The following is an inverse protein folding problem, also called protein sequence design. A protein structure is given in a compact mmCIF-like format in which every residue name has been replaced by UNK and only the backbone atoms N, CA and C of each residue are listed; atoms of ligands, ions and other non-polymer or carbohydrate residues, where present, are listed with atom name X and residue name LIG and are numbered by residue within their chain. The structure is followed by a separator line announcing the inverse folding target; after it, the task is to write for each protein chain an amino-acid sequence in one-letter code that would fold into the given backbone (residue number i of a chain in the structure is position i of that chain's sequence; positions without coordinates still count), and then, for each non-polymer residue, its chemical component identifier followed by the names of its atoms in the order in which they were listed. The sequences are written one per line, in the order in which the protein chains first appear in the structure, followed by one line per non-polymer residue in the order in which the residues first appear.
data_IF_596204795911
#
_entry.id   IF_596204795911
#
_cell.length_a   1.000
_cell.length_b   1.000
_cell.length_c   1.000
_cell.angle_alpha   90.00
_cell.angle_beta   90.00
_cell.angle_gamma   90.00
#
_symmetry.space_group_name_H-M   'P 1'
#
loop_
_entity.id
_entity.type
_entity.pdbx_description
1 polymer ?
#
# COMPACT_ATOMS: atom_id res chain seq x y z
N UNK A 1 -4.29 22.53 -18.11
CA UNK A 1 -5.19 23.22 -18.31
C UNK A 1 -6.45 23.38 -16.99
N UNK A 2 -7.07 24.53 -16.78
CA UNK A 2 -7.90 24.86 -15.89
C UNK A 2 -8.49 23.93 -14.72
N UNK A 3 -9.33 22.78 -15.07
CA UNK A 3 -10.01 22.01 -15.15
C UNK A 3 -9.31 20.62 -14.05
N UNK A 4 -7.94 20.33 -15.04
CA UNK A 4 -7.11 19.46 -14.34
C UNK A 4 -6.26 20.57 -12.95
N UNK A 5 -6.53 21.58 -12.98
CA UNK A 5 -5.73 22.16 -11.41
C UNK A 5 -7.16 22.18 -10.72
N UNK A 6 -7.60 22.32 -10.77
CA UNK A 6 -8.88 22.78 -9.93
C UNK A 6 -9.82 21.41 -8.84
N UNK A 7 -9.47 19.88 -10.13
CA UNK A 7 -9.33 18.64 -9.70
C UNK A 7 -8.60 18.13 -8.45
N UNK A 8 -7.03 18.75 -9.36
CA UNK A 8 -5.89 18.75 -8.48
C UNK A 8 -5.90 19.04 -6.95
N UNK A 9 -6.11 20.22 -7.14
CA UNK A 9 -6.56 21.22 -5.41
C UNK A 9 -7.34 20.30 -5.19
N UNK A 10 -8.74 19.99 -5.35
CA UNK A 10 -9.54 19.65 -4.37
C UNK A 10 -9.34 18.35 -3.96
N UNK A 11 -8.63 17.50 -4.92
CA UNK A 11 -8.35 16.03 -4.30
C UNK A 11 -7.18 16.01 -3.40
N UNK A 12 -5.99 17.24 -3.52
CA UNK A 12 -5.10 17.12 -2.36
C UNK A 12 -6.28 18.12 -1.01
N UNK A 13 -7.07 18.39 -1.26
CA UNK A 13 -6.94 18.98 -0.03
C UNK A 13 -8.33 18.32 0.85
N UNK A 14 -9.29 17.74 -0.06
CA UNK A 14 -9.81 16.62 0.61
C UNK A 14 -8.72 15.06 1.38
N UNK A 15 -7.68 15.03 0.71
CA UNK A 15 -6.81 14.10 1.03
C UNK A 15 -6.37 14.46 2.30
N UNK A 16 -5.82 14.96 2.44
CA UNK A 16 -5.34 15.80 3.82
C UNK A 16 -6.10 16.11 4.82
N UNK A 17 -7.36 16.14 4.36
CA UNK A 17 -8.36 16.56 5.41
C UNK A 17 -8.81 15.26 6.17
N UNK A 18 -8.90 14.09 4.96
CA UNK A 18 -9.47 12.84 5.40
C UNK A 18 -8.74 12.45 6.53
N UNK A 19 -6.81 12.16 5.58
CA UNK A 19 -5.63 11.65 6.29
C UNK A 19 -5.59 11.90 7.44
N UNK A 20 -6.27 12.98 7.55
CA UNK A 20 -5.75 13.85 9.33
C UNK A 20 -6.33 13.44 10.22
N UNK A 21 -7.65 13.35 9.85
CA UNK A 21 -8.78 13.13 10.64
C UNK A 21 -8.86 11.48 10.75
N UNK A 22 -8.24 10.88 10.03
CA UNK A 22 -8.06 9.39 10.85
C UNK A 22 -6.67 8.97 11.09
N UNK A 23 -5.32 9.75 11.18
CA UNK A 23 -4.58 9.49 12.16
C UNK A 23 -5.18 10.43 13.34
N UNK A 24 -5.93 11.16 13.38
CA UNK A 24 -6.24 12.23 14.91
C UNK A 24 -7.35 10.75 15.63
N UNK A 25 -8.47 10.26 14.93
CA UNK A 25 -8.88 9.52 15.72
C UNK A 25 -7.87 8.20 16.01
N UNK A 26 -7.36 7.61 15.42
CA UNK A 26 -6.47 6.32 16.03
C UNK A 26 -5.29 6.96 16.56
N UNK A 27 -4.60 8.21 16.81
CA UNK A 27 -4.40 8.97 17.85
C UNK A 27 -4.94 8.91 19.14
N UNK A 28 -6.28 9.40 19.07
CA UNK A 28 -7.32 9.24 20.19
C UNK A 28 -7.51 8.32 20.96
N UNK A 29 -7.48 7.03 20.12
CA UNK A 29 -7.83 5.59 20.59
C UNK A 29 -6.83 5.35 21.27
N UNK A 30 -5.54 5.94 20.90
CA UNK A 30 -4.51 5.13 22.09
C UNK A 30 -4.16 5.92 23.16
N UNK A 31 -4.13 4.89 24.53
CA UNK A 31 -4.40 4.92 25.88
C UNK A 31 -2.90 4.95 26.60
N UNK A 32 -1.74 3.78 25.93
CA UNK A 32 -0.70 3.68 26.68
C UNK A 32 0.24 3.30 25.31
N UNK A 33 1.13 4.31 25.10
CA UNK A 33 1.88 4.08 23.75
C UNK A 33 2.83 3.20 23.94
N UNK A 34 3.07 2.77 24.90
CA UNK A 34 4.30 0.67 25.38
C UNK A 34 3.43 -0.23 25.24
N UNK A 35 2.40 -0.14 24.85
CA UNK A 35 2.20 -1.49 24.74
C UNK A 35 1.23 -1.38 23.24
N UNK A 36 1.74 -0.97 22.29
CA UNK A 36 0.86 -0.99 21.65
C UNK A 36 1.39 -2.16 20.38
N UNK A 37 0.90 -2.85 19.95
CA UNK A 37 1.43 -4.81 18.90
C UNK A 37 1.80 -4.07 17.70
N UNK A 38 2.76 -4.02 16.81
CA UNK A 38 3.63 -3.72 15.61
C UNK A 38 2.66 -3.49 14.69
N UNK A 39 1.63 -4.41 14.57
CA UNK A 39 0.54 -3.43 13.53
C UNK A 39 0.00 -2.41 13.12
N UNK A 40 -0.51 -1.57 14.81
CA UNK A 40 -1.01 -0.51 14.59
C UNK A 40 0.35 0.83 14.71
N UNK A 41 1.17 0.16 14.69
CA UNK A 41 2.73 1.22 14.43
C UNK A 41 2.47 1.23 12.86
N UNK A 42 2.82 -0.15 12.37
CA UNK A 42 2.67 0.32 11.02
C UNK A 42 1.45 0.74 9.63
N UNK A 43 0.37 1.32 11.23
CA UNK A 43 -1.00 1.59 10.70
C UNK A 43 -0.59 2.91 10.59
N UNK A 44 -0.09 3.55 11.92
CA UNK A 44 0.29 5.07 11.86
C UNK A 44 1.53 5.51 11.08
N UNK A 45 2.50 4.45 10.70
CA UNK A 45 3.28 4.83 9.42
C UNK A 45 2.89 5.64 8.27
N UNK A 46 1.74 4.18 7.85
CA UNK A 46 0.98 4.36 6.56
C UNK A 46 0.35 5.84 6.57
N UNK A 47 -0.65 6.21 7.79
CA UNK A 47 -0.97 7.32 7.62
C UNK A 47 -0.26 8.53 7.24
N UNK A 48 0.85 8.58 7.96
CA UNK A 48 2.12 9.40 8.23
C UNK A 48 3.21 9.18 6.79
N UNK A 49 2.99 8.94 6.21
CA UNK A 49 3.76 8.52 5.16
C UNK A 49 2.81 9.43 4.11
N UNK A 50 1.29 8.53 3.78
CA UNK A 50 0.41 9.33 2.85
C UNK A 50 -0.12 10.90 2.69
N UNK A 51 0.12 11.16 3.91
CA UNK A 51 -0.14 12.56 4.57
C UNK A 51 0.92 13.89 3.96
N UNK A 52 2.72 13.41 4.20
CA UNK A 52 3.72 13.61 4.09
C UNK A 52 4.01 13.45 2.36
N UNK A 53 3.43 12.45 2.06
CA UNK A 53 3.16 12.28 0.09
C UNK A 53 2.36 13.58 -0.31
N UNK A 54 1.14 13.76 0.48
CA UNK A 54 0.09 14.44 -0.19
C UNK A 54 0.33 15.91 0.09
N UNK A 55 1.15 16.36 1.43
CA UNK A 55 1.46 17.72 1.74
C UNK A 55 3.03 17.69 0.44
N UNK A 56 3.78 17.07 0.47
CA UNK A 56 4.67 17.51 -0.79
C UNK A 56 4.57 17.32 -2.06
N UNK A 57 3.65 16.95 -2.56
CA UNK A 57 3.07 16.73 -3.84
C UNK A 57 2.11 18.22 -3.95
N UNK A 58 1.47 18.61 -2.72
CA UNK A 58 0.84 20.07 -3.22
C UNK A 58 1.34 20.94 -2.82
N UNK A 59 2.66 21.17 -2.23
CA UNK A 59 3.70 22.05 -2.25
C UNK A 59 4.45 21.64 -3.24
N UNK A 60 5.46 20.88 -4.04
CA UNK A 60 5.81 20.76 -5.35
C UNK A 60 4.44 21.50 -6.49
N UNK A 61 3.15 20.99 -6.40
CA UNK A 61 2.84 21.32 -7.60
C UNK A 61 2.09 22.97 -7.54
N UNK A 62 1.74 23.61 -6.16
CA UNK A 62 0.93 24.62 -6.30
C UNK A 62 2.10 25.90 -5.56
N UNK A 63 2.91 25.33 -4.91
CA UNK A 63 3.67 26.27 -3.96
C UNK A 63 5.12 26.38 -5.76
N UNK A 64 6.11 25.30 -5.66
CA UNK A 64 6.96 25.69 -6.91
C UNK A 64 6.72 25.44 -7.81
N UNK A 65 5.49 24.62 -8.45
CA UNK A 65 4.93 24.78 -9.91
C UNK A 65 6.17 24.01 -10.55
N UNK A 66 5.23 22.28 -11.33
CA UNK A 66 5.73 21.65 -11.68
C UNK A 66 6.49 22.26 -12.77
N UNK A 67 5.93 22.98 -13.55
CA UNK A 67 6.58 23.34 -14.74
C UNK A 67 7.96 24.34 -14.35
N UNK A 68 7.96 24.76 -13.78
CA UNK A 68 9.10 25.67 -13.42
C UNK A 68 10.87 25.17 -13.69
N UNK A 69 10.60 24.21 -13.43
CA UNK A 69 12.21 23.46 -13.54
C UNK A 69 12.49 22.22 -14.00
N UNK A 70 13.18 21.94 -14.38
CA UNK A 70 13.56 20.09 -14.67
C UNK A 70 13.55 19.46 -13.29
N UNK A 71 14.84 20.07 -12.36
CA UNK A 71 14.66 19.59 -10.86
C UNK A 71 13.64 19.28 -10.24
N UNK A 72 12.35 20.43 -10.38
CA UNK A 72 10.79 20.39 -9.50
C UNK A 72 10.43 19.28 -10.28
N UNK A 73 10.78 18.62 -12.11
CA UNK A 73 10.18 17.62 -12.70
C UNK A 73 10.49 16.19 -12.33
N UNK A 74 11.95 16.23 -12.15
CA UNK A 74 12.84 14.95 -11.65
C UNK A 74 12.35 14.92 -9.99
N UNK A 75 12.34 16.00 -9.34
CA UNK A 75 11.70 15.44 -8.08
C UNK A 75 10.35 14.75 -7.74
N UNK A 76 9.07 15.67 -8.68
CA UNK A 76 7.78 14.97 -8.67
C UNK A 76 7.65 13.63 -8.80
N UNK A 77 8.11 12.75 -10.05
CA UNK A 77 8.25 11.79 -10.36
C UNK A 77 8.92 10.60 -9.40
N UNK A 78 10.28 10.83 -8.59
CA UNK A 78 11.27 10.63 -7.66
C UNK A 78 10.14 10.59 -6.51
N UNK A 79 9.46 11.45 -5.70
CA UNK A 79 8.64 11.58 -4.81
C UNK A 79 6.94 10.77 -5.07
N UNK A 80 6.98 10.99 -6.19
CA UNK A 80 5.55 9.82 -6.25
C UNK A 80 6.66 8.21 -6.75
N UNK A 81 7.74 7.74 -7.16
CA UNK A 81 7.83 6.48 -7.26
C UNK A 81 8.20 6.40 -5.56
N UNK A 82 8.76 6.95 -5.30
CA UNK A 82 9.24 6.79 -3.35
C UNK A 82 7.53 6.26 -2.53
N UNK A 83 7.10 7.01 -2.94
CA UNK A 83 5.56 6.98 -1.87
C UNK A 83 5.16 5.84 -2.84
N UNK A 84 4.77 5.29 -3.91
CA UNK A 84 4.32 4.21 -4.17
C UNK A 84 5.01 2.79 -3.61
N UNK A 85 6.26 2.72 -3.84
CA UNK A 85 7.26 1.88 -3.11
C UNK A 85 6.84 1.80 -1.40
N UNK A 86 7.15 2.87 -0.77
CA UNK A 86 7.06 2.48 0.55
C UNK A 86 5.80 2.49 0.70
N UNK A 87 4.35 2.74 0.32
CA UNK A 87 3.50 2.02 1.10
C UNK A 87 3.65 0.60 0.38
N UNK A 88 3.92 0.17 -0.48
CA UNK A 88 3.68 -1.36 -1.07
C UNK A 88 4.70 -2.38 0.31
N UNK A 89 5.89 -1.88 0.26
CA UNK A 89 6.82 -2.02 1.34
C UNK A 89 6.19 -2.61 2.41
N UNK A 90 5.79 -1.14 3.23
CA UNK A 90 4.73 -1.07 4.64
C UNK A 90 3.76 -2.24 4.39
N UNK A 91 2.73 -2.28 3.59
CA UNK A 91 1.65 -3.34 2.94
C UNK A 91 2.11 -4.58 3.17
N UNK A 92 3.25 -5.36 2.54
CA UNK A 92 4.07 -6.31 2.47
C UNK A 92 4.23 -6.21 3.71
N UNK A 93 4.68 -5.90 4.39
CA UNK A 93 5.19 -5.53 6.06
C UNK A 93 4.30 -6.21 6.96
N UNK A 94 3.23 -5.66 6.04
CA UNK A 94 1.81 -6.05 7.32
C UNK A 94 1.04 -7.27 7.22
N UNK A 95 1.14 -7.65 5.98
CA UNK A 95 0.84 -9.06 5.38
C UNK A 95 1.88 -10.09 6.02
N UNK A 96 3.13 -9.95 5.99
CA UNK A 96 4.06 -10.98 6.29
C UNK A 96 3.88 -10.86 7.91
N UNK A 97 3.69 -9.99 8.54
CA UNK A 97 3.67 -9.72 10.12
C UNK A 97 2.19 -10.76 10.34
N UNK A 98 1.33 -10.46 9.73
CA UNK A 98 -0.23 -10.51 10.17
C UNK A 98 -0.18 -12.39 9.72
N UNK A 99 0.59 -12.86 8.67
CA UNK A 99 0.63 -13.82 8.37
C UNK A 99 1.47 -15.13 9.14
N UNK A 100 2.50 -14.25 10.04
CA UNK A 100 3.24 -14.71 11.24
C UNK A 100 2.63 -14.92 12.17
N UNK A 101 1.37 -14.08 12.95
CA UNK A 101 1.01 -14.17 13.95
C UNK A 101 -0.42 -15.08 13.47
N UNK A 102 -1.38 -15.65 12.34
CA UNK A 102 -1.59 -16.79 12.55
C UNK A 102 -1.43 -17.84 12.04
N UNK A 103 -0.10 -17.71 11.72
CA UNK A 103 0.83 -19.00 11.81
C UNK A 103 1.15 -19.66 13.37
N UNK A 104 1.34 -18.49 13.83
CA UNK A 104 1.95 -18.53 15.19
C UNK A 104 0.88 -18.91 15.99
N UNK A 105 -0.37 -18.46 15.89
CA UNK A 105 -1.11 -18.74 16.79
C UNK A 105 -2.53 -20.61 16.39
N UNK A 106 -2.38 -20.63 15.04
CA UNK A 106 -2.47 -21.67 14.50
C UNK A 106 -1.61 -23.15 14.71
N UNK A 107 -0.07 -22.26 14.98
CA UNK A 107 1.35 -23.37 15.47
C UNK A 107 1.98 -23.59 16.92
N UNK A 108 0.96 -22.95 17.72
CA UNK A 108 1.10 -22.73 19.27
C UNK A 108 0.19 -23.64 20.09
N UNK A 109 -0.41 -24.95 19.04
CA UNK A 109 -0.79 -25.67 19.67
C UNK A 109 0.96 -26.56 20.76
N UNK A 110 1.74 -25.91 20.69
CA UNK A 110 3.20 -26.25 21.76
C UNK A 110 4.54 -25.89 21.11
N UNK A 111 5.51 -25.42 21.55
CA UNK A 111 6.72 -25.40 21.53
C UNK A 111 8.11 -25.48 20.77
N UNK A 112 7.83 -25.03 19.55
CA UNK A 112 8.85 -24.70 18.72
C UNK A 112 9.35 -22.94 18.28
N UNK A 113 10.31 -22.68 17.72
CA UNK A 113 10.92 -21.50 17.95
C UNK A 113 10.23 -20.75 15.86
N UNK A 114 10.23 -19.67 16.12
CA UNK A 114 10.13 -18.87 15.04
C UNK A 114 10.85 -18.61 13.71
N UNK A 115 12.22 -19.48 14.06
CA UNK A 115 13.40 -19.00 12.59
C UNK A 115 13.51 -20.09 12.49
N UNK A 116 13.03 -21.79 12.64
CA UNK A 116 13.92 -22.77 12.46
C UNK A 116 12.78 -23.30 11.28
N UNK A 117 11.69 -22.77 10.31
CA UNK A 117 11.17 -23.67 9.42
C UNK A 117 11.82 -22.72 8.10
N UNK A 118 12.54 -23.82 7.36
CA UNK A 118 13.39 -23.30 5.78
C UNK A 118 12.62 -22.69 4.86
N UNK A 119 10.79 -22.94 5.17
CA UNK A 119 10.23 -22.61 3.91
C UNK A 119 9.43 -21.12 4.10
N UNK A 120 9.81 -20.53 5.42
CA UNK A 120 9.28 -19.26 6.12
C UNK A 120 10.53 -18.58 5.61
N UNK A 121 11.57 -18.58 5.68
CA UNK A 121 12.98 -17.78 5.50
C UNK A 121 12.81 -18.01 3.74
N UNK A 122 12.73 -18.99 3.17
CA UNK A 122 12.93 -18.85 1.39
C UNK A 122 11.71 -18.17 1.17
N UNK A 123 10.23 -18.02 1.61
CA UNK A 123 9.52 -16.77 1.14
C UNK A 123 9.26 -15.72 1.53
N UNK A 124 9.87 -15.39 2.52
CA UNK A 124 10.09 -14.17 3.35
C UNK A 124 11.31 -13.26 2.69
N UNK A 125 12.66 -13.92 2.53
CA UNK A 125 13.55 -13.83 1.54
C UNK A 125 13.35 -14.08 0.11
N UNK A 126 12.64 -14.52 -0.35
CA UNK A 126 12.18 -14.70 -2.25
C UNK A 126 11.36 -14.02 -2.28
N UNK A 127 10.59 -13.58 -1.62
CA UNK A 127 9.44 -12.11 -1.90
C UNK A 127 10.25 -10.97 -1.96
N UNK A 128 10.89 -10.49 -0.56
CA UNK A 128 11.41 -9.74 -0.62
C UNK A 128 12.44 -9.14 -1.61
N UNK A 129 13.34 -10.67 -1.97
CA UNK A 129 14.30 -10.13 -2.83
C UNK A 129 13.36 -9.79 -4.16
N UNK A 130 12.94 -10.46 -4.83
CA UNK A 130 12.41 -10.18 -5.94
C UNK A 130 11.35 -8.88 -6.28
N UNK A 131 10.52 -8.43 -4.85
CA UNK A 131 10.38 -7.12 -4.62
C UNK A 131 11.37 -6.00 -4.94
N UNK A 132 12.62 -5.98 -4.46
CA UNK A 132 13.55 -5.62 -4.39
C UNK A 132 14.31 -5.17 -5.95
N UNK A 133 14.01 -6.72 -6.75
CA UNK A 133 14.63 -6.71 -8.54
C UNK A 133 13.69 -5.39 -9.27
N UNK A 134 12.43 -6.09 -8.94
CA UNK A 134 11.38 -4.87 -9.40
C UNK A 134 10.90 -3.45 -9.02
N UNK A 135 12.09 -2.72 -7.82
CA UNK A 135 12.07 -1.63 -7.29
C UNK A 135 12.83 -0.89 -7.84
N UNK A 136 14.15 -1.46 -7.92
CA UNK A 136 15.69 -1.01 -8.89
C UNK A 136 15.14 -1.17 -10.25
N UNK A 137 14.47 -1.72 -10.83
CA UNK A 137 14.15 -1.63 -12.46
C UNK A 137 13.33 -0.61 -12.41
N UNK A 138 12.46 -0.44 -11.90
CA UNK A 138 11.51 1.12 -12.01
C UNK A 138 12.57 2.60 -11.78
N UNK A 139 13.30 2.32 -10.66
CA UNK A 139 14.25 3.81 -10.64
C UNK A 139 15.14 3.78 -11.82
N UNK A 140 15.73 2.47 -12.47
CA UNK A 140 16.59 2.53 -13.65
C UNK A 140 15.88 3.31 -15.06
N UNK A 141 14.68 2.29 -15.05
CA UNK A 141 13.71 2.85 -16.50
C UNK A 141 12.93 4.13 -15.95
N UNK A 142 13.08 4.82 -15.16
CA UNK A 142 12.42 6.11 -14.97
C UNK A 142 12.77 7.05 -15.89
N UNK A 143 11.21 8.27 -16.58
CA UNK A 143 11.52 8.79 -17.47
C UNK A 143 11.42 9.81 -16.94
N UNK A 144 11.99 11.40 -17.06
CA UNK A 144 11.55 12.46 -17.13
C UNK A 144 11.75 13.17 -17.70
N UNK A 145 10.99 14.19 -18.60
CA UNK A 145 11.10 15.08 -19.83
C UNK A 145 10.70 16.70 -19.50
N UNK A 146 10.92 17.52 -19.75
CA UNK A 146 10.86 18.77 -19.71
C UNK A 146 11.09 19.36 -21.13
N UNK A 147 9.64 19.30 -21.87
CA UNK A 147 9.69 19.62 -23.22
C UNK A 147 8.94 21.25 -23.09
N UNK A 148 9.11 22.01 -23.86
CA UNK A 148 8.40 23.28 -23.92
C UNK A 148 7.74 24.28 -23.24
N UNK A 149 8.14 23.63 -21.90
CA UNK A 149 7.85 24.33 -20.63
C UNK A 149 6.81 23.21 -20.20
N UNK A 150 6.02 22.24 -20.28
CA UNK A 150 5.55 21.68 -19.71
C UNK A 150 6.31 20.10 -19.19
N UNK A 151 6.28 19.75 -18.15
CA UNK A 151 6.69 18.64 -17.14
C UNK A 151 6.32 17.16 -17.79
N UNK A 152 6.96 16.39 -18.53
CA UNK A 152 6.19 14.97 -18.70
C UNK A 152 6.98 13.85 -18.06
N UNK A 153 6.15 13.47 -17.50
CA UNK A 153 6.85 12.19 -16.42
C UNK A 153 6.48 11.06 -16.93
N UNK A 154 6.74 10.14 -16.64
CA UNK A 154 6.18 8.58 -17.37
C UNK A 154 7.35 7.41 -16.30
N UNK A 155 7.06 6.24 -16.57
CA UNK A 155 7.55 4.80 -16.87
C UNK A 155 7.27 4.54 -17.87
N UNK A 156 8.75 3.61 -18.37
CA UNK A 156 8.94 2.89 -19.91
C UNK A 156 7.90 1.35 -19.57
N UNK A 157 7.15 1.16 -20.30
CA UNK A 157 6.34 0.31 -20.45
C UNK A 157 7.04 -1.41 -20.23
N UNK A 158 8.34 -1.23 -20.48
CA UNK A 158 9.98 -2.64 -20.45
C UNK A 158 9.58 -2.43 -18.58
N UNK A 159 9.18 -1.61 -17.76
CA UNK A 159 9.50 -1.72 -16.26
C UNK A 159 7.95 -1.93 -15.45
N UNK A 160 7.19 -1.34 -16.64
CA UNK A 160 5.44 -1.37 -16.05
C UNK A 160 4.94 -2.42 -16.17
N UNK A 161 5.55 -3.06 -17.17
CA UNK A 161 4.61 -4.69 -17.36
C UNK A 161 5.29 -5.62 -16.21
N UNK A 162 6.72 -5.82 -16.07
CA UNK A 162 7.06 -6.46 -14.80
C UNK A 162 6.50 -6.26 -13.67
N UNK A 163 6.40 -4.83 -12.86
CA UNK A 163 5.54 -4.57 -11.85
C UNK A 163 4.52 -5.07 -11.83
N UNK A 164 3.46 -4.43 -12.56
CA UNK A 164 1.73 -5.13 -12.70
C UNK A 164 1.58 -6.76 -12.79
N UNK A 165 2.61 -7.57 -12.99
CA UNK A 165 2.75 -8.60 -13.26
C UNK A 165 2.85 -9.36 -12.39
N UNK A 166 3.83 -9.11 -11.23
CA UNK A 166 4.84 -9.31 -10.71
C UNK A 166 3.64 -8.78 -9.30
N UNK A 167 2.98 -7.95 -8.77
CA UNK A 167 2.33 -7.32 -8.13
C UNK A 167 1.10 -8.29 -8.27
N UNK A 168 1.02 -9.28 -8.97
CA UNK A 168 -0.32 -9.42 -9.70
C UNK A 168 -0.45 -10.88 -9.15
N UNK A 169 0.91 -11.46 -9.45
CA UNK A 169 1.46 -12.61 -9.03
C UNK A 169 1.67 -12.69 -7.62
N UNK A 170 1.89 -12.09 -7.07
CA UNK A 170 2.35 -11.97 -5.71
C UNK A 170 0.91 -11.98 -4.87
N UNK A 171 0.13 -11.08 -5.20
CA UNK A 171 -1.36 -11.13 -4.34
C UNK A 171 -1.90 -12.62 -4.59
N UNK A 172 -2.31 -12.74 -6.07
CA UNK A 172 -3.07 -13.64 -5.74
C UNK A 172 -2.23 -15.22 -4.96
N UNK A 173 -1.01 -15.59 -4.83
CA UNK A 173 -0.03 -16.15 -4.28
C UNK A 173 -0.32 -16.25 -2.42
N UNK A 174 -0.03 -15.47 -2.23
CA UNK A 174 -0.20 -14.49 -0.33
C UNK A 174 -2.07 -14.86 -0.56
N UNK A 175 -3.15 -14.62 -1.50
CA UNK A 175 -4.40 -14.98 -1.12
C UNK A 175 -4.44 -16.68 -1.27
N UNK A 176 -3.56 -17.44 -2.16
CA UNK A 176 -3.89 -18.59 -2.19
C UNK A 176 -3.19 -19.48 -0.44
N UNK A 177 -2.36 -19.05 -0.55
CA UNK A 177 -1.41 -19.30 0.63
C UNK A 177 -2.26 -19.42 1.84
N UNK A 178 -3.34 -17.87 2.24
CA UNK A 178 -3.82 -17.77 2.95
C UNK A 178 -5.53 -18.39 3.14
N UNK A 179 -6.13 -18.78 2.41
CA UNK A 179 -7.34 -19.39 2.03
C UNK A 179 -7.44 -20.43 1.91
N UNK A 180 -6.16 -21.11 1.82
CA UNK A 180 -6.08 -22.97 1.75
C UNK A 180 -6.35 -23.42 3.06
N UNK A 181 -5.22 -22.86 4.32
CA UNK A 181 -4.89 -23.35 5.58
C UNK A 181 -6.53 -23.33 5.99
N UNK A 182 -6.95 -21.79 5.96
CA UNK A 182 -8.21 -21.24 6.44
C UNK A 182 -9.37 -22.32 6.10
N UNK A 183 -9.58 -22.49 4.80
CA UNK A 183 -10.80 -23.42 4.36
C UNK A 183 -10.77 -25.13 4.57
N UNK A 184 -9.06 -25.49 4.96
CA UNK A 184 -8.63 -26.95 5.13
C UNK A 184 -9.16 -27.16 6.63
N UNK A 185 -9.12 -26.01 7.91
CA UNK A 185 -9.23 -26.57 8.99
C UNK A 185 -11.16 -26.21 9.38
N UNK A 186 -11.95 -25.35 8.23
CA UNK A 186 -13.00 -25.92 8.37
C UNK A 186 -14.01 -27.17 8.76
N UNK A 187 -13.00 -27.74 7.99
CA UNK A 187 -13.31 -29.68 7.76
C UNK A 187 -12.73 -30.66 9.10
N UNK A 188 -12.33 -30.33 9.76
CA UNK A 188 -11.34 -31.12 10.97
C UNK A 188 -11.65 -30.84 12.35
N UNK A 189 -12.02 -30.30 13.00
CA UNK A 189 -12.42 -30.69 14.55
C UNK A 189 -13.42 -29.20 15.51
N UNK A 190 -14.34 -29.71 15.66
CA UNK A 190 -15.09 -29.89 16.52
C UNK A 190 -15.26 -28.61 17.84
N UNK A 191 -16.23 -27.83 17.46
CA UNK A 191 -17.36 -27.30 18.86
C UNK A 191 -16.92 -26.31 20.05
N UNK A 192 -15.39 -26.07 20.17
CA UNK A 192 -15.33 -25.34 21.39
C UNK A 192 -14.25 -23.68 21.62
N UNK A 193 -13.96 -23.46 20.19
CA UNK A 193 -12.78 -22.07 20.07
C UNK A 193 -13.22 -21.18 18.97
N UNK A 194 -14.88 -21.18 18.88
CA UNK A 194 -15.61 -20.91 17.72
C UNK A 194 -15.64 -19.25 17.74
N UNK A 195 -15.96 -19.07 18.66
CA UNK A 195 -16.20 -17.16 18.56
C UNK A 195 -14.62 -16.38 18.35
N UNK A 196 -13.56 -16.53 18.87
CA UNK A 196 -12.45 -16.01 18.90
C UNK A 196 -11.18 -16.61 17.31
N UNK A 197 -11.93 -17.72 16.43
CA UNK A 197 -11.56 -18.52 15.36
C UNK A 197 -11.91 -17.40 14.30
N UNK A 198 -13.29 -17.13 14.15
CA UNK A 198 -14.43 -16.50 13.08
C UNK A 198 -14.40 -15.55 13.25
N UNK A 199 -13.63 -14.35 14.33
CA UNK A 199 -13.15 -12.78 14.05
C UNK A 199 -11.82 -12.91 13.57
N UNK A 200 -11.09 -13.94 13.76
CA UNK A 200 -9.45 -13.88 12.63
C UNK A 200 -10.32 -13.84 11.53
N UNK A 201 -10.73 -14.81 11.42
CA UNK A 201 -11.22 -15.15 9.99
C UNK A 201 -12.20 -13.64 8.97
N UNK A 202 -12.37 -13.05 9.86
CA UNK A 202 -13.22 -11.89 9.30
C UNK A 202 -12.44 -11.20 8.75
N UNK A 203 -11.28 -10.83 10.10
CA UNK A 203 -10.04 -9.99 10.13
C UNK A 203 -9.03 -10.22 8.25
N UNK A 204 -9.05 -11.51 8.60
CA UNK A 204 -8.51 -12.02 7.41
C UNK A 204 -8.76 -11.69 5.71
N UNK A 205 -10.08 -11.96 6.02
CA UNK A 205 -11.10 -12.08 4.49
C UNK A 205 -11.15 -10.85 4.18
N UNK A 206 -11.65 -9.98 5.16
CA UNK A 206 -11.34 -8.18 4.75
C UNK A 206 -9.81 -7.70 4.51
N UNK A 207 -8.85 -8.01 4.96
CA UNK A 207 -7.18 -7.56 4.52
C UNK A 207 -7.33 -8.07 3.07
N UNK A 208 -7.64 -9.20 2.88
CA UNK A 208 -7.84 -9.95 1.41
C UNK A 208 -8.40 -8.81 0.76
N UNK A 209 -9.78 -8.92 0.94
CA UNK A 209 -10.84 -7.40 -0.17
C UNK A 209 -10.16 -6.29 -0.40
N UNK A 210 -9.63 -5.99 0.52
CA UNK A 210 -9.00 -4.11 1.02
C UNK A 210 -8.18 -4.44 0.06
N UNK A 211 -7.13 -5.60 -0.16
CA UNK A 211 -5.79 -5.85 -0.92
C UNK A 211 -6.23 -5.74 -2.13
N UNK A 212 -7.35 -7.00 -2.43
CA UNK A 212 -7.86 -6.82 -3.86
C UNK A 212 -8.20 -5.48 -4.57
N UNK A 213 -8.80 -4.89 -4.02
CA UNK A 213 -9.56 -3.50 -4.31
C UNK A 213 -8.30 -2.68 -4.58
N UNK A 214 -7.34 -2.25 -3.07
CA UNK A 214 -5.94 -1.54 -3.56
C UNK A 214 -5.29 -2.08 -4.69
N UNK A 215 -4.75 -3.26 -4.72
CA UNK A 215 -4.52 -3.70 -6.17
C UNK A 215 -4.95 -3.35 -7.48
N UNK A 216 -6.68 -3.05 -7.51
CA UNK A 216 -7.09 -3.33 -8.70
C UNK A 216 -6.84 -1.69 -8.90
N UNK A 217 -7.63 -0.96 -7.68
CA UNK A 217 -6.88 0.96 -8.14
C UNK A 217 -5.71 1.10 -8.30
N UNK A 218 -4.63 0.55 -8.31
CA UNK A 218 -2.99 0.72 -8.89
C UNK A 218 -3.03 0.49 -10.34
N UNK A 219 -3.76 -0.71 -10.06
CA UNK A 219 -3.71 -1.35 -11.84
C UNK A 219 -4.56 -0.60 -13.19
N UNK A 220 -5.61 -0.08 -12.45
CA UNK A 220 -6.16 1.03 -13.20
C UNK A 220 -5.87 2.03 -13.24
N UNK A 221 -5.05 2.78 -12.20
CA UNK A 221 -4.42 4.34 -12.45
C UNK A 221 -2.50 3.39 -13.06
N UNK A 222 -2.26 2.62 -13.05
CA UNK A 222 -1.20 2.29 -14.26
C UNK A 222 -1.10 1.78 -15.66
N UNK A 223 -2.79 1.46 -16.03
CA UNK A 223 -3.22 0.63 -17.21
C UNK A 223 -3.68 2.01 -17.62
N UNK A 224 -4.47 3.30 -17.12
CA UNK A 224 -4.75 4.13 -17.65
C UNK A 224 -3.56 5.10 -18.15
N UNK A 225 -1.93 5.33 -17.33
CA UNK A 225 -1.21 5.92 -17.92
C UNK A 225 -0.08 5.09 -18.62
N UNK A 226 -0.41 3.96 -18.94
CA UNK A 226 0.23 2.88 -20.04
C UNK A 226 -0.24 3.70 -21.84
N UNK A 227 -1.77 3.93 -21.41
CA UNK A 227 -2.48 4.16 -23.13
C UNK A 227 -2.01 5.79 -23.28
N UNK A 228 -1.48 6.31 -22.60
CA UNK A 228 -0.90 8.24 -23.06
C UNK A 228 0.29 7.72 -22.91
N UNK A 229 0.77 7.87 -24.53
CA UNK A 229 2.70 8.02 -24.79
C UNK A 229 2.87 9.25 -24.13
N UNK A 230 3.40 9.10 -22.84
CA UNK A 230 4.13 10.54 -22.56
C UNK A 230 2.74 11.12 -21.89
N UNK A 231 2.68 11.26 -20.19
CA UNK A 231 1.78 11.64 -19.73
C UNK A 231 2.64 13.10 -19.18
N UNK A 232 1.37 14.63 -19.13
CA UNK A 232 1.67 15.34 -17.92
C UNK A 232 2.06 15.61 -17.00
N UNK A 233 3.39 15.45 -16.28
CA UNK A 233 3.15 15.49 -14.53
C UNK A 233 1.86 15.75 -13.27
N UNK A 234 1.11 16.57 -13.92
CA UNK A 234 0.20 16.80 -12.90
C UNK A 234 -0.82 15.93 -12.94
N UNK A 235 -1.02 15.00 -14.45
CA UNK A 235 -2.00 13.63 -14.17
C UNK A 235 -1.70 12.45 -13.46
N UNK A 236 -0.25 12.24 -13.65
CA UNK A 236 0.22 11.56 -12.90
C UNK A 236 0.39 11.78 -11.17
N UNK A 237 1.07 12.66 -11.05
CA UNK A 237 0.30 13.59 -8.95
C UNK A 237 -0.93 13.17 -8.70
N UNK A 238 -1.99 13.71 -9.68
CA UNK A 238 -3.47 12.96 -9.40
C UNK A 238 -3.32 11.94 -9.12
N UNK A 239 -3.54 11.02 -9.63
CA UNK A 239 -3.33 9.65 -10.03
C UNK A 239 -2.73 8.75 -8.56
N UNK A 240 -1.68 9.30 -8.05
CA UNK A 240 -0.86 9.31 -7.52
C UNK A 240 -1.52 9.51 -5.88
N UNK A 241 -1.96 10.45 -6.01
CA UNK A 241 -2.88 11.12 -4.66
C UNK A 241 -4.17 10.24 -5.13
N UNK A 242 -4.78 9.79 -5.87
CA UNK A 242 -5.55 9.65 -5.73
C UNK A 242 -5.43 7.53 -4.93
N UNK A 243 -5.08 7.28 -5.61
CA UNK A 243 -4.70 5.80 -4.41
C UNK A 243 -4.01 5.87 -3.74
N UNK A 244 -3.38 7.05 -3.12
CA UNK A 244 -3.24 6.63 -1.43
C UNK A 244 -4.28 7.20 -0.83
N UNK A 245 -4.99 7.89 -1.36
CA UNK A 245 -6.19 8.66 -0.37
C UNK A 245 -7.23 6.82 -0.63
N UNK A 246 -7.65 6.60 -1.65
CA UNK A 246 -8.35 5.12 -1.76
C UNK A 246 -7.76 4.32 -0.64
N UNK A 247 -5.82 3.70 -0.89
CA UNK A 247 -5.26 2.98 0.17
C UNK A 247 -5.38 3.50 1.38
N UNK A 248 -5.51 4.77 2.25
CA UNK A 248 -5.85 5.24 3.49
C UNK A 248 -7.43 4.76 3.75
N UNK A 249 -8.30 4.70 2.95
CA UNK A 249 -10.13 4.39 2.61
C UNK A 249 -9.86 3.25 3.14
N UNK A 250 -8.92 2.25 2.61
CA UNK A 250 -9.23 0.93 2.51
C UNK A 250 -8.92 0.25 3.81
N UNK A 251 -7.69 0.51 4.49
CA UNK A 251 -6.70 0.82 5.64
C UNK A 251 -7.69 1.44 6.63
N UNK A 252 -7.95 1.80 6.85
CA UNK A 252 -9.44 2.55 7.24
C UNK A 252 -10.46 1.56 7.91
N UNK A 253 -11.21 1.26 6.51
CA UNK A 253 -12.17 0.07 7.02
C UNK A 253 -11.77 -0.84 7.02
N UNK A 254 -10.16 -1.56 6.89
CA UNK A 254 -9.86 -2.72 7.38
C UNK A 254 -9.38 -2.88 8.74
N UNK A 255 -9.33 -1.49 9.26
CA UNK A 255 -9.36 -1.13 10.69
C UNK A 255 -9.82 -0.55 11.59
N UNK A 256 -11.02 -0.33 11.35
CA UNK A 256 -12.28 0.51 12.24
C UNK A 256 -12.60 -0.68 12.74
N UNK A 257 -13.04 -1.96 12.20
CA UNK A 257 -14.38 -2.71 13.27
C UNK A 257 -13.95 -3.47 14.23
N UNK A 258 -12.03 -3.04 14.57
CA UNK A 258 -11.30 -3.96 15.78
C UNK A 258 -12.18 -3.49 16.89
N UNK A 259 -13.00 -2.32 17.07
CA UNK A 259 -13.76 -1.53 18.03
C UNK A 259 -15.08 -2.10 18.84
N UNK A 260 -15.72 -3.01 17.65
CA UNK A 260 -17.21 -3.57 17.85
C UNK A 260 -16.83 -4.83 19.17
N UNK A 261 -15.38 -4.85 19.88
CA UNK A 261 -15.34 -6.32 20.52
C UNK A 261 -14.77 -5.77 22.11
N UNK A 262 -14.95 -4.61 22.33
CA UNK A 262 -14.37 -4.14 23.83
C UNK A 262 -15.64 -4.28 24.76
#
# INVERSE_FOLDING_TARGET
PVAGTVVSVVVSLLSLSIISSFLTQKYGTVKNWRMLPCAMWLVFCIYLDSFLFVFATAVLKFGLGLDSSYAVCDGAILLCLVAYISTKVEWLLQLIYSFLAEKAYIIRGGLKSRMESKLWLFNTFGMLGAYTVVIILNFVFRIARFDEGECVIGMERRALLPLITFDLVLNVYLTLLFLIPVTALHSFRIKQRTQRRTEIHRMAVRTFFGSMCTLTSSIVNLSVLTVLNGEPGWLCLLCCNSDVLFSALMVHWVTSHDHIGS
#
